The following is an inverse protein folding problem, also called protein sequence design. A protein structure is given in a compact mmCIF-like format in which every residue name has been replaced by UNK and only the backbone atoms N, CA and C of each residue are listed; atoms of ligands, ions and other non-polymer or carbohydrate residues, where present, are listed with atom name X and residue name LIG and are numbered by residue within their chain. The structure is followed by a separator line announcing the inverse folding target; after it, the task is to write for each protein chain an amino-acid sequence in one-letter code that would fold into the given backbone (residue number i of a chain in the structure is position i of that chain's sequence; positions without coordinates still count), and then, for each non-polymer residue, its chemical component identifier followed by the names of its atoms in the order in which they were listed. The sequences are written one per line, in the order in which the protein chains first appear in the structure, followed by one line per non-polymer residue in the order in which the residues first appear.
data_IF_045396735388
#
_entry.id   IF_045396735388
#
_cell.length_a   1.000
_cell.length_b   1.000
_cell.length_c   1.000
_cell.angle_alpha   90.00
_cell.angle_beta   90.00
_cell.angle_gamma   90.00
#
_symmetry.space_group_name_H-M   'P 1'
#
loop_
_entity.id
_entity.type
_entity.pdbx_description
1 polymer ?
#
# COMPACT_ATOMS: atom_id res chain seq x y z
N UNK A 1 -4.92 22.46 2.30
CA UNK A 1 -3.48 22.45 1.33
C UNK A 1 -3.66 21.22 -0.05
N UNK A 2 -3.49 21.82 -1.04
CA UNK A 2 -3.72 20.65 -2.10
C UNK A 2 -3.21 20.13 -2.53
N UNK A 3 -3.66 18.67 -3.35
CA UNK A 3 -2.49 17.64 -3.58
C UNK A 3 -1.13 18.20 -4.59
N UNK A 4 -1.80 19.27 -5.18
CA UNK A 4 -0.80 19.77 -6.00
C UNK A 4 0.63 20.51 -5.22
N UNK A 5 0.30 21.51 -4.11
CA UNK A 5 1.43 22.06 -3.61
C UNK A 5 2.37 20.47 -3.08
N UNK A 6 1.74 19.44 -2.74
CA UNK A 6 2.88 18.60 -2.06
C UNK A 6 3.43 18.26 -3.19
N UNK A 7 3.24 17.58 -4.62
CA UNK A 7 3.87 17.28 -5.30
C UNK A 7 4.51 18.37 -6.11
N UNK A 8 3.98 19.58 -6.07
CA UNK A 8 5.07 20.15 -6.68
C UNK A 8 6.46 20.18 -5.15
N UNK A 9 6.00 20.39 -4.19
CA UNK A 9 7.42 20.48 -3.71
C UNK A 9 8.02 19.10 -3.31
N UNK A 10 7.58 17.91 -3.74
CA UNK A 10 8.12 16.77 -3.61
C UNK A 10 9.17 16.81 -5.12
N UNK A 11 8.68 16.98 -5.98
CA UNK A 11 8.95 17.14 -7.23
C UNK A 11 10.44 18.31 -7.17
N UNK A 12 9.95 19.88 -6.49
CA UNK A 12 11.14 20.77 -6.69
C UNK A 12 12.54 20.37 -5.76
N UNK A 13 11.83 19.42 -4.25
CA UNK A 13 12.94 18.86 -4.20
C UNK A 13 13.83 17.93 -4.53
N UNK A 14 13.39 17.13 -5.79
CA UNK A 14 14.51 16.63 -6.10
C UNK A 14 15.06 16.91 -7.51
N UNK A 15 14.07 17.80 -7.90
CA UNK A 15 14.81 18.64 -9.14
C UNK A 15 15.49 19.91 -9.14
N UNK A 16 15.48 20.16 -7.72
CA UNK A 16 16.87 21.66 -7.93
C UNK A 16 15.92 22.67 -8.94
N UNK A 17 14.79 22.95 -8.25
CA UNK A 17 14.23 24.11 -9.26
C UNK A 17 13.87 24.38 -10.56
N UNK A 18 15.02 23.42 -11.17
CA UNK A 18 14.53 23.35 -12.54
C UNK A 18 13.21 23.32 -13.16
N UNK A 19 12.26 22.53 -12.23
CA UNK A 19 10.72 22.35 -12.88
C UNK A 19 9.93 23.06 -13.56
N UNK A 20 9.98 24.24 -12.97
CA UNK A 20 9.00 25.86 -13.35
C UNK A 20 9.40 25.94 -15.44
N UNK A 21 11.00 25.84 -15.53
CA UNK A 21 11.16 26.33 -16.73
C UNK A 21 10.79 25.31 -17.55
N UNK A 22 11.14 23.66 -17.44
CA UNK A 22 10.96 22.46 -18.00
C UNK A 22 9.65 22.99 -18.68
N UNK A 23 8.42 22.42 -18.05
CA UNK A 23 6.95 22.46 -18.18
C UNK A 23 6.15 23.28 -18.47
N UNK A 24 6.41 24.58 -19.13
CA UNK A 24 5.43 25.88 -19.58
C UNK A 24 4.61 25.09 -20.56
N UNK A 25 4.90 24.17 -21.44
CA UNK A 25 3.78 23.92 -22.51
C UNK A 25 4.40 21.63 -22.74
N UNK A 26 3.10 21.95 -22.78
CA UNK A 26 3.13 20.10 -23.31
C UNK A 26 2.48 19.57 -21.69
N UNK A 27 2.27 18.30 -21.36
CA UNK A 27 2.23 17.62 -20.66
C UNK A 27 2.66 17.91 -19.16
N UNK A 28 2.12 17.70 -18.23
CA UNK A 28 2.75 17.94 -16.97
C UNK A 28 2.42 16.52 -16.08
N UNK A 29 3.61 16.35 -15.21
CA UNK A 29 3.73 15.43 -14.35
C UNK A 29 2.26 15.07 -13.65
N UNK A 30 1.24 16.51 -13.39
CA UNK A 30 0.00 16.03 -12.25
C UNK A 30 -1.12 15.48 -13.46
N UNK A 31 -1.00 15.49 -14.60
CA UNK A 31 -1.63 14.94 -15.39
C UNK A 31 -1.89 12.97 -15.22
N UNK A 32 -0.66 12.75 -15.47
CA UNK A 32 -0.35 11.45 -15.22
C UNK A 32 -1.16 11.26 -13.50
N UNK A 33 -0.88 11.99 -12.85
CA UNK A 33 -0.90 11.78 -11.74
C UNK A 33 -2.38 11.40 -11.73
N UNK A 34 -3.39 12.07 -12.47
CA UNK A 34 -4.75 12.30 -12.69
C UNK A 34 -5.33 11.14 -13.30
N UNK A 35 -4.64 11.42 -14.55
CA UNK A 35 -4.87 9.44 -15.08
C UNK A 35 -5.00 8.52 -14.44
N UNK A 36 -3.72 8.08 -13.71
CA UNK A 36 -3.29 7.01 -13.10
C UNK A 36 -4.48 6.62 -12.07
N UNK A 37 -4.31 7.74 -11.04
CA UNK A 37 -5.99 7.74 -10.21
C UNK A 37 -7.40 7.64 -11.10
N UNK A 38 -7.41 7.88 -12.06
CA UNK A 38 -9.31 7.63 -13.16
C UNK A 38 -8.84 5.99 -13.01
N UNK A 39 -7.49 5.44 -13.98
CA UNK A 39 -7.04 3.89 -14.27
C UNK A 39 -7.42 3.32 -12.68
N UNK A 40 -6.98 3.90 -11.48
CA UNK A 40 -7.63 3.07 -10.42
C UNK A 40 -9.15 2.81 -10.04
N UNK A 41 -9.54 4.22 -10.62
CA UNK A 41 -10.75 4.25 -10.03
C UNK A 41 -11.99 3.12 -11.11
N UNK A 42 -11.56 3.53 -11.95
CA UNK A 42 -12.35 2.60 -13.61
C UNK A 42 -12.24 1.02 -13.01
N UNK A 43 -10.88 0.64 -12.59
CA UNK A 43 -10.44 -0.50 -12.46
C UNK A 43 -10.93 -1.49 -11.29
N UNK A 44 -11.13 -0.73 -10.52
CA UNK A 44 -11.53 -1.28 -9.58
C UNK A 44 -12.75 -2.22 -9.40
N UNK A 45 -12.52 -3.62 -8.95
CA UNK A 45 -13.25 -4.65 -8.66
C UNK A 45 -13.23 -5.00 -7.05
N UNK A 46 -14.74 -5.48 -6.81
CA UNK A 46 -15.24 -6.20 -5.59
C UNK A 46 -14.98 -7.83 -5.98
N UNK A 47 -13.49 -7.82 -4.88
CA UNK A 47 -13.28 -9.04 -5.24
C UNK A 47 -13.89 -10.45 -3.74
N UNK A 48 -14.40 -9.56 -2.63
CA UNK A 48 -14.78 -9.89 -1.36
C UNK A 48 -15.37 -8.62 -0.71
N UNK A 49 -16.64 -9.26 0.31
CA UNK A 49 -17.06 -8.60 1.03
C UNK A 49 -16.17 -7.62 1.61
N UNK A 50 -15.91 -6.04 1.60
CA UNK A 50 -14.85 -5.32 2.20
C UNK A 50 -13.51 -5.20 1.61
N UNK A 51 -13.42 -5.77 0.07
CA UNK A 51 -12.43 -5.95 -0.73
C UNK A 51 -11.66 -5.26 -1.47
N UNK A 52 -11.77 -4.18 -2.08
CA UNK A 52 -11.81 -3.76 -3.58
C UNK A 52 -10.35 -3.55 -3.88
N UNK A 53 -10.15 -4.99 -5.11
CA UNK A 53 -8.80 -5.05 -5.80
C UNK A 53 -8.78 -3.79 -7.17
N UNK A 54 -6.91 -3.67 -6.81
CA UNK A 54 -6.89 -2.56 -7.81
C UNK A 54 -5.75 -2.78 -8.92
N UNK A 55 -5.61 -2.42 -9.84
CA UNK A 55 -4.39 -2.80 -11.11
C UNK A 55 -3.07 -2.36 -10.19
N UNK A 56 -1.86 -3.30 -10.30
CA UNK A 56 -0.43 -2.46 -9.52
C UNK A 56 0.60 -2.21 -10.54
N UNK A 57 0.25 -2.37 -11.89
CA UNK A 57 1.26 -2.61 -13.25
C UNK A 57 0.59 -1.36 -13.99
N UNK A 58 1.50 0.13 -14.64
CA UNK A 58 0.80 0.98 -14.96
C UNK A 58 2.36 1.03 -16.31
N UNK A 59 1.50 1.05 -17.37
CA UNK A 59 2.39 1.80 -18.06
C UNK A 59 1.52 2.98 -19.00
N UNK A 60 3.08 3.84 -18.74
CA UNK A 60 2.35 5.44 -19.55
C UNK A 60 2.67 5.82 -20.53
N UNK A 61 1.50 5.88 -21.63
CA UNK A 61 2.45 5.88 -22.98
C UNK A 61 2.04 7.32 -23.08
N UNK A 62 3.50 8.25 -23.70
CA UNK A 62 3.49 9.13 -23.70
C UNK A 62 4.30 10.03 -25.35
N UNK A 63 3.58 10.70 -25.88
CA UNK A 63 4.53 11.48 -27.40
C UNK A 63 5.84 11.08 -26.89
N UNK A 64 6.50 11.67 -27.90
CA UNK A 64 8.05 11.48 -28.05
C UNK A 64 8.43 12.69 -27.04
N UNK A 65 8.43 13.97 -27.11
CA UNK A 65 8.67 15.44 -26.86
C UNK A 65 8.32 14.79 -25.14
N UNK A 66 7.22 14.89 -24.91
CA UNK A 66 6.87 14.93 -23.45
C UNK A 66 7.41 13.37 -22.70
N UNK A 67 7.69 12.29 -23.36
CA UNK A 67 8.58 10.95 -22.61
C UNK A 67 10.26 11.34 -22.20
N UNK A 68 10.67 12.67 -23.41
CA UNK A 68 11.66 12.97 -23.16
C UNK A 68 11.81 13.79 -21.59
N UNK A 69 10.85 14.44 -21.78
CA UNK A 69 11.21 15.70 -20.69
C UNK A 69 10.64 14.76 -19.38
N UNK A 70 9.92 13.89 -19.04
CA UNK A 70 9.18 13.23 -17.89
C UNK A 70 10.65 12.02 -17.69
N UNK A 71 11.38 11.61 -18.42
CA UNK A 71 12.56 10.81 -18.06
C UNK A 71 13.58 11.57 -17.77
N UNK A 72 13.88 12.79 -17.80
CA UNK A 72 14.47 13.68 -18.09
C UNK A 72 14.46 13.86 -16.17
N UNK A 73 13.72 13.79 -15.33
CA UNK A 73 13.26 13.89 -13.70
C UNK A 73 13.75 13.20 -13.37
N UNK A 74 14.36 11.67 -14.03
CA UNK A 74 15.04 10.73 -13.34
C UNK A 74 14.02 9.87 -12.35
N UNK A 75 14.53 9.14 -11.63
CA UNK A 75 13.74 8.03 -10.59
C UNK A 75 12.39 8.87 -9.43
N UNK A 76 12.67 10.29 -9.58
CA UNK A 76 11.90 10.95 -8.65
C UNK A 76 10.47 11.30 -9.26
N UNK A 77 10.58 11.69 -10.51
CA UNK A 77 9.11 11.44 -10.69
C UNK A 77 8.25 10.26 -10.62
N UNK A 78 8.76 8.76 -10.89
CA UNK A 78 8.52 7.28 -10.53
C UNK A 78 8.35 7.42 -9.24
N UNK A 79 8.93 7.56 -8.32
CA UNK A 79 8.52 7.38 -6.45
C UNK A 79 7.58 8.19 -6.07
N UNK A 80 7.57 9.67 -6.73
CA UNK A 80 6.35 10.82 -6.30
C UNK A 80 5.10 9.94 -6.99
N UNK A 81 5.60 9.31 -7.96
CA UNK A 81 4.06 8.47 -8.62
C UNK A 81 3.38 7.97 -7.96
N UNK A 82 4.19 6.45 -7.10
CA UNK A 82 4.17 5.94 -6.43
C UNK A 82 3.36 6.10 -5.45
N UNK A 83 4.02 7.45 -4.61
CA UNK A 83 3.63 7.34 -3.44
C UNK A 83 1.84 8.11 -3.99
N UNK A 84 1.86 8.70 -4.96
CA UNK A 84 0.47 9.43 -4.95
C UNK A 84 -0.47 8.41 -5.10
N UNK A 85 -0.18 7.12 -6.06
CA UNK A 85 -0.98 5.96 -6.40
C UNK A 85 -1.48 5.20 -5.28
N UNK A 86 -0.44 5.29 -4.21
CA UNK A 86 -0.62 4.57 -2.85
C UNK A 86 -1.17 5.53 -2.24
N UNK A 87 -1.18 6.56 -2.17
CA UNK A 87 -1.93 7.24 -1.14
C UNK A 87 -3.59 7.57 -1.81
N UNK A 88 -3.80 7.68 -2.34
CA UNK A 88 -5.40 7.28 -3.23
C UNK A 88 -5.52 6.33 -2.88
N UNK A 89 -5.16 5.44 -3.14
CA UNK A 89 -5.23 3.58 -2.97
C UNK A 89 -5.79 3.78 -1.36
N UNK A 90 -5.04 3.86 -0.95
CA UNK A 90 -5.11 4.10 0.90
C UNK A 90 -6.44 5.26 1.41
N UNK A 91 -6.81 5.94 0.86
CA UNK A 91 -7.73 6.98 0.73
C UNK A 91 -8.93 6.78 0.62
N UNK A 92 -8.83 5.72 -0.28
CA UNK A 92 -10.30 4.48 -0.89
C UNK A 92 -10.45 3.36 -0.69
N UNK A 93 -9.81 2.87 0.19
CA UNK A 93 -9.79 1.54 1.21
C UNK A 93 -9.36 0.39 -0.46
N UNK A 94 -8.52 0.33 -1.41
CA UNK A 94 -8.30 -0.21 -2.13
C UNK A 94 -6.92 -1.30 -1.91
N UNK A 95 -6.92 -2.01 -2.17
CA UNK A 95 -5.88 -2.99 -2.05
C UNK A 95 -4.95 -3.53 -3.30
N UNK A 96 -3.97 -3.78 -3.27
CA UNK A 96 -3.10 -3.90 -4.59
C UNK A 96 -2.50 -5.86 -4.23
N UNK A 97 -2.61 -6.03 -5.70
CA UNK A 97 -2.44 -7.64 -5.59
C UNK A 97 -0.73 -7.91 -5.19
N UNK A 98 0.17 -6.79 -5.03
CA UNK A 98 1.73 -7.17 -5.02
C UNK A 98 2.18 -5.71 -5.13
N UNK A 99 3.54 -4.89 -5.27
CA UNK A 99 3.96 -3.89 -5.16
C UNK A 99 3.42 -3.33 -6.32
N UNK A 100 3.25 -1.89 -6.48
CA UNK A 100 3.07 -0.87 -7.38
C UNK A 100 4.29 -0.90 -8.22
N UNK A 101 3.89 -1.01 -9.63
CA UNK A 101 4.90 -0.55 -10.46
C UNK A 101 4.60 0.50 -11.83
N UNK A 102 5.16 1.50 -12.02
CA UNK A 102 4.63 2.54 -12.85
C UNK A 102 5.81 2.27 -13.82
N UNK A 103 5.36 2.02 -15.20
CA UNK A 103 6.40 2.20 -16.30
C UNK A 103 6.18 3.61 -17.46
N UNK A 104 7.14 4.80 -17.46
CA UNK A 104 6.54 5.34 -18.78
C UNK A 104 7.57 4.52 -20.34
N UNK A 105 6.52 4.69 -21.69
CA UNK A 105 6.76 4.74 -22.22
C UNK A 105 6.53 5.19 -23.71
N UNK A 106 7.02 4.95 -24.96
CA UNK A 106 6.58 5.53 -26.05
C UNK A 106 5.96 5.19 -26.94
N UNK A 107 4.58 5.93 -27.06
CA UNK A 107 3.92 5.88 -28.40
C UNK A 107 3.51 6.38 -29.42
N UNK A 108 4.11 5.49 -30.72
CA UNK A 108 3.75 6.71 -31.90
C UNK A 108 2.55 7.06 -31.92
N UNK A 109 2.49 8.32 -32.68
CA UNK A 109 1.27 8.73 -33.09
C UNK A 109 0.61 9.41 -32.15
N UNK A 110 1.23 9.15 -30.70
CA UNK A 110 0.36 10.12 -29.65
C UNK A 110 1.21 11.69 -29.76
N UNK A 111 0.19 12.77 -29.82
CA UNK A 111 0.26 14.17 -29.84
C UNK A 111 0.71 14.49 -28.48
N UNK A 112 2.03 15.23 -28.41
CA UNK A 112 2.14 16.15 -27.08
C UNK A 112 0.91 16.93 -26.54
N UNK A 113 1.62 16.66 -25.15
CA UNK A 113 0.05 16.59 -24.24
C UNK A 113 -0.68 15.90 -24.06
N UNK A 114 -1.06 14.97 -24.56
CA UNK A 114 -1.60 13.61 -24.35
C UNK A 114 -1.00 12.44 -23.87
N UNK A 115 -1.85 11.85 -23.10
CA UNK A 115 -1.65 10.38 -22.43
C UNK A 115 -2.32 9.47 -22.84
N UNK A 116 -1.23 8.27 -22.42
CA UNK A 116 -2.84 7.05 -22.26
C UNK A 116 -2.16 5.85 -21.35
N UNK A 117 -2.73 5.84 -20.43
CA UNK A 117 -2.39 4.60 -19.17
C UNK A 117 -3.19 3.37 -19.46
N UNK A 118 -2.54 2.15 -19.70
CA UNK A 118 -2.59 1.03 -19.91
C UNK A 118 -2.09 0.34 -18.31
N UNK A 119 -3.31 -0.73 -18.13
CA UNK A 119 -3.32 -1.43 -16.45
C UNK A 119 -2.95 -2.26 -16.81
N UNK A 120 -2.60 -3.34 -15.51
CA UNK A 120 -2.76 -4.66 -15.81
C UNK A 120 -2.78 -5.35 -13.85
N UNK A 121 -3.58 -6.00 -14.05
CA UNK A 121 -3.74 -7.04 -12.67
C UNK A 121 -2.19 -8.00 -13.05
N UNK A 122 -2.20 -8.04 -11.66
CA UNK A 122 -1.20 -9.30 -11.40
C UNK A 122 -1.94 -10.65 -11.84
N UNK A 123 -1.83 -11.62 -12.56
CA UNK A 123 -2.21 -12.48 -12.72
C UNK A 123 -2.11 -13.59 -11.59
N UNK A 124 -1.45 -13.55 -10.88
CA UNK A 124 -1.40 -14.61 -9.85
C UNK A 124 -1.88 -15.31 -8.89
N UNK A 125 -2.12 -16.04 -8.59
CA UNK A 125 -2.85 -16.58 -7.43
C UNK A 125 -2.83 -15.38 -6.52
N UNK A 126 -3.70 -14.63 -6.06
CA UNK A 126 -4.01 -13.95 -4.71
C UNK A 126 -4.16 -14.18 -3.77
N UNK A 127 -3.05 -14.36 -3.04
CA UNK A 127 -2.85 -14.96 -0.96
C UNK A 127 -3.29 -13.59 -0.81
N UNK A 128 -4.50 -13.64 0.21
CA UNK A 128 -4.79 -12.59 1.40
C UNK A 128 -4.16 -13.02 2.29
N UNK A 129 -3.21 -11.97 2.70
CA UNK A 129 -2.35 -11.76 4.31
C UNK A 129 -3.20 -11.19 5.18
N UNK A 130 -3.01 -11.65 5.68
CA UNK A 130 -3.95 -10.64 7.81
C UNK A 130 -2.83 -10.02 8.22
N UNK A 131 -2.42 -8.96 8.33
CA UNK A 131 -1.44 -8.09 9.20
C UNK A 131 -2.29 -7.34 10.09
N UNK A 132 -1.32 -7.10 11.17
CA UNK A 132 -1.70 -6.27 12.47
C UNK A 132 -0.54 -4.98 11.94
N UNK A 133 -1.23 -4.34 12.46
CA UNK A 133 -0.43 -2.90 11.84
C UNK A 133 -0.04 -2.45 13.64
N UNK A 134 0.87 -2.07 14.26
CA UNK A 134 1.24 -2.13 15.56
C UNK A 134 2.45 -0.58 15.46
N UNK A 135 1.95 0.41 15.80
CA UNK A 135 2.46 1.58 16.17
C UNK A 135 4.04 1.76 14.69
N UNK A 136 2.73 1.44 13.65
CA UNK A 136 3.70 2.03 11.97
C UNK A 136 4.16 0.54 11.25
N UNK A 137 4.22 -0.20 12.42
CA UNK A 137 5.29 -1.59 12.09
C UNK A 137 3.98 -2.69 11.65
N UNK A 138 4.33 -3.29 10.53
CA UNK A 138 3.41 -4.52 10.08
C UNK A 138 3.70 -5.70 10.18
N UNK A 139 3.10 -6.76 11.17
CA UNK A 139 3.33 -8.08 11.80
C UNK A 139 2.60 -9.11 11.10
N UNK A 140 2.61 -9.77 10.02
CA UNK A 140 1.97 -10.41 9.51
C UNK A 140 1.77 -11.68 10.00
N UNK A 141 0.09 -12.49 10.08
CA UNK A 141 -0.56 -13.28 11.16
C UNK A 141 -0.07 -14.55 9.98
N UNK A 142 0.67 -15.87 10.46
CA UNK A 142 1.04 -16.57 9.57
C UNK A 142 0.57 -17.63 10.53
N UNK A 143 0.48 -17.94 11.41
CA UNK A 143 -0.42 -18.96 12.22
C UNK A 143 -1.76 -18.50 12.84
N UNK A 144 -2.50 -19.79 13.07
CA UNK A 144 -4.44 -19.67 13.18
C UNK A 144 -4.12 -19.04 14.40
N UNK A 145 -3.47 -19.00 15.28
CA UNK A 145 -3.32 -18.23 16.98
C UNK A 145 -1.96 -16.98 16.83
N UNK A 146 -2.32 -16.14 17.08
CA UNK A 146 -1.14 -14.82 17.56
C UNK A 146 -1.44 -14.21 18.72
N UNK A 147 -0.46 -14.34 19.53
CA UNK A 147 -0.45 -13.37 21.26
C UNK A 147 0.23 -12.49 20.91
N UNK A 148 -0.39 -11.13 21.72
CA UNK A 148 -0.13 -9.89 21.96
C UNK A 148 0.03 -10.06 23.16
N UNK A 149 0.88 -9.40 23.67
CA UNK A 149 1.35 -8.68 24.91
C UNK A 149 2.61 -8.50 25.17
N UNK A 150 3.37 -7.68 26.40
CA UNK A 150 3.91 -7.09 26.93
C UNK A 150 4.91 -8.16 27.84
N UNK A 151 4.54 -9.57 27.50
CA UNK A 151 5.48 -10.63 27.65
C UNK A 151 6.79 -11.19 26.77
N UNK A 152 7.06 -11.88 26.92
CA UNK A 152 8.61 -12.19 25.90
C UNK A 152 7.91 -13.86 25.34
N UNK A 153 7.48 -14.11 25.92
CA UNK A 153 6.22 -15.65 26.06
C UNK A 153 5.29 -15.09 24.81
N UNK A 154 4.48 -13.92 24.68
CA UNK A 154 3.83 -13.47 23.14
C UNK A 154 4.89 -13.72 21.91
N UNK A 155 3.66 -13.66 21.12
CA UNK A 155 4.20 -14.15 19.91
C UNK A 155 4.51 -12.66 19.04
N UNK A 156 4.04 -11.93 19.57
CA UNK A 156 4.34 -9.73 19.26
C UNK A 156 4.35 -9.74 20.54
N UNK A 157 5.47 -9.22 20.85
CA UNK A 157 5.67 -8.39 22.05
C UNK A 157 5.38 -6.82 21.46
N UNK A 158 4.99 -5.88 22.69
CA UNK A 158 4.36 -4.61 23.02
C UNK A 158 5.29 -4.00 24.27
N UNK A 159 6.10 -2.85 24.12
CA UNK A 159 6.40 -2.46 25.05
C UNK A 159 5.24 -1.25 25.70
N UNK A 160 4.67 -1.41 26.12
CA UNK A 160 3.94 -0.84 27.31
C UNK A 160 3.53 -1.51 28.30
N UNK A 161 3.33 -0.62 29.44
CA UNK A 161 3.08 -1.53 30.59
C UNK A 161 2.20 -1.98 31.09
N UNK A 162 0.89 -0.97 30.38
CA UNK A 162 -0.63 -1.03 30.89
C UNK A 162 -1.22 -2.19 30.60
N UNK A 163 -0.32 -2.90 29.49
CA UNK A 163 -0.69 -4.74 28.93
C UNK A 163 -0.16 -5.36 29.51
N UNK A 164 -1.52 -6.62 29.56
CA UNK A 164 -0.99 -8.20 29.81
C UNK A 164 -0.03 -8.37 29.51
N UNK A 165 0.77 -9.31 30.31
CA UNK A 165 1.65 -10.64 29.71
C UNK A 165 1.42 -10.88 28.23
N UNK A 166 0.45 -12.38 28.76
CA UNK A 166 -0.81 -12.29 27.38
C UNK A 166 -1.89 -11.47 27.31
N UNK A 167 -2.20 -10.58 26.51
CA UNK A 167 -3.46 -9.53 26.45
C UNK A 167 -4.31 -10.19 25.61
N UNK A 168 -4.35 -10.23 24.52
CA UNK A 168 -4.93 -10.62 23.19
C UNK A 168 -4.79 -11.75 22.80
N UNK A 169 -5.60 -12.67 22.11
CA UNK A 169 -5.33 -13.34 21.14
C UNK A 169 -6.37 -13.16 19.32
N UNK A 170 -5.80 -12.96 18.76
CA UNK A 170 -5.43 -13.13 17.17
C UNK A 170 -6.08 -14.10 16.59
N UNK A 171 -7.13 -15.05 16.43
CA UNK A 171 -7.64 -16.67 15.50
C UNK A 171 -7.55 -16.03 14.43
N UNK A 172 -7.22 -16.91 12.97
CA UNK A 172 -7.36 -16.83 11.90
C UNK A 172 -7.64 -18.02 11.00
N UNK A 173 -8.51 -18.33 10.72
CA UNK A 173 -8.99 -19.38 9.70
C UNK A 173 -8.92 -19.46 8.43
N UNK A 174 -8.26 -18.76 8.02
CA UNK A 174 -7.74 -18.51 6.63
C UNK A 174 -8.66 -17.46 5.62
N UNK A 175 -9.84 -17.24 6.28
CA UNK A 175 -10.68 -16.16 5.48
C UNK A 175 -11.50 -15.00 6.53
N UNK A 176 -11.14 -15.91 7.88
CA UNK A 176 -12.10 -14.79 8.89
C UNK A 176 -11.05 -14.68 9.84
N UNK A 177 -10.76 -13.17 10.69
CA UNK A 177 -9.98 -13.18 12.06
C UNK A 177 -10.90 -13.10 13.00
N UNK A 178 -10.75 -12.90 13.93
CA UNK A 178 -11.12 -12.91 15.56
C UNK A 178 -10.42 -12.93 16.61
N UNK A 179 -10.93 -11.34 17.47
CA UNK A 179 -10.11 -11.38 18.80
C UNK A 179 -10.49 -11.72 19.66
N UNK A 180 -9.45 -12.21 20.50
CA UNK A 180 -10.19 -12.67 22.31
C UNK A 180 -9.28 -11.77 23.02
N UNK A 181 -9.62 -11.75 24.02
CA UNK A 181 -9.47 -11.05 25.43
C UNK A 181 -8.99 -12.00 26.24
N UNK A 182 -7.46 -12.21 26.51
CA UNK A 182 -7.26 -13.51 27.31
C UNK A 182 -7.04 -13.26 28.99
N UNK A 183 -8.71 -12.34 29.37
CA UNK A 183 -9.01 -11.88 30.96
C UNK A 183 -7.61 -10.99 30.79
N UNK A 184 -6.99 -9.99 30.75
CA UNK A 184 -6.52 -8.69 30.49
C UNK A 184 -6.75 -8.14 31.64
N UNK A 185 -5.88 -7.39 32.86
CA UNK A 185 -6.16 -6.79 33.49
C UNK A 185 -7.10 -5.66 33.60
N UNK A 186 -6.83 -4.47 32.01
CA UNK A 186 -7.07 -3.59 32.13
C UNK A 186 -7.79 -3.58 30.63
N UNK A 187 -8.64 -4.86 30.55
CA UNK A 187 -9.01 -5.44 28.84
C UNK A 187 -9.09 -4.59 27.80
N UNK A 188 -9.91 -5.21 26.62
CA UNK A 188 -9.58 -4.89 25.68
C UNK A 188 -10.37 -3.82 24.77
N UNK A 189 -10.19 -2.62 23.42
CA UNK A 189 -11.62 -2.77 23.03
C UNK A 189 -11.19 -2.77 21.59
N UNK A 190 -12.54 -3.12 20.93
CA UNK A 190 -12.64 -3.12 19.41
C UNK A 190 -13.57 -1.89 18.83
N UNK A 191 -12.76 -1.24 18.07
CA UNK A 191 -13.74 -0.14 17.42
C UNK A 191 -14.04 0.69 18.33
N UNK A 192 -13.82 1.42 19.61
CA UNK A 192 -14.25 1.61 21.02
C UNK A 192 -15.12 1.36 21.84
N UNK A 193 -15.63 -0.04 21.20
CA UNK A 193 -16.15 -0.55 22.61
C UNK A 193 -15.50 -2.22 23.08
N UNK A 194 -15.96 -1.80 24.65
CA UNK A 194 -15.27 -2.87 25.20
C UNK A 194 -15.75 -4.40 24.75
N UNK A 195 -14.90 -5.31 24.51
CA UNK A 195 -14.50 -6.48 23.60
C UNK A 195 -13.71 -7.81 24.99
N UNK A 196 -14.73 -9.00 25.11
CA UNK A 196 -14.16 -10.28 25.31
C UNK A 196 -13.59 -11.13 24.08
N UNK A 197 -14.59 -11.10 23.51
CA UNK A 197 -14.34 -11.99 22.15
C UNK A 197 -15.24 -11.35 20.84
N UNK A 198 -14.50 -10.87 19.56
CA UNK A 198 -15.28 -10.51 18.55
C UNK A 198 -15.13 -10.87 17.27
N UNK A 199 -15.63 -10.68 16.15
CA UNK A 199 -14.77 -11.06 14.71
C UNK A 199 -14.42 -9.78 14.32
N UNK A 200 -13.24 -9.76 13.80
CA UNK A 200 -12.49 -9.11 13.06
C UNK A 200 -12.64 -8.62 11.71
N UNK A 201 -13.24 -7.01 10.97
CA UNK A 201 -13.46 -6.83 10.06
C UNK A 201 -11.64 -6.25 9.52
N UNK A 202 -11.72 -6.38 8.11
CA UNK A 202 -10.77 -5.38 7.82
C UNK A 202 -10.74 -4.05 8.30
N UNK A 203 -9.57 -3.54 8.15
CA UNK A 203 -9.51 -2.24 9.18
C UNK A 203 -10.45 -1.91 10.85
N UNK A 204 -10.58 -2.58 10.98
CA UNK A 204 -10.82 -2.66 12.30
C UNK A 204 -9.92 -2.39 13.79
N UNK A 205 -10.17 -1.41 14.61
CA UNK A 205 -8.94 -0.88 15.46
C UNK A 205 -9.10 -1.58 16.58
N UNK A 206 -7.78 -2.47 17.65
CA UNK A 206 -8.13 -2.90 18.77
C UNK A 206 -7.04 -1.63 19.52
N UNK A 207 -7.75 -1.93 20.55
CA UNK A 207 -7.23 -0.87 21.55
C UNK A 207 -7.16 -1.74 23.01
N UNK A 208 -5.68 -2.02 23.25
CA UNK A 208 -4.79 -2.54 24.69
C UNK A 208 -4.02 -1.52 25.35
N UNK A 209 -4.70 -1.05 26.51
CA UNK A 209 -3.77 -0.57 26.86
C UNK A 209 -3.79 0.61 26.66
N UNK A 210 -2.59 1.09 26.28
CA UNK A 210 -2.25 2.79 25.51
C UNK A 210 -1.67 2.46 23.67
N UNK A 211 -2.09 0.83 23.34
CA UNK A 211 -1.70 0.20 22.14
C UNK A 211 -2.46 0.31 21.14
N UNK A 212 -2.32 1.22 20.17
CA UNK A 212 -3.57 0.73 18.83
C UNK A 212 -3.12 0.04 17.90
N UNK A 213 -3.79 -0.72 17.74
CA UNK A 213 -3.46 -2.18 16.66
C UNK A 213 -4.49 -2.42 15.97
N UNK A 214 -4.07 -1.86 14.03
CA UNK A 214 -5.39 -2.07 13.19
C UNK A 214 -4.99 -3.77 12.46
N UNK A 215 -6.21 -3.68 12.45
CA UNK A 215 -6.33 -5.36 11.62
C UNK A 215 -6.50 -5.08 9.69
N UNK A 216 -5.31 -5.51 9.19
CA UNK A 216 -5.41 -5.86 7.85
C UNK A 216 -5.73 -6.70 7.12
N UNK A 217 -5.99 -6.88 5.94
CA UNK A 217 -5.90 -7.90 5.37
C UNK A 217 -5.37 -7.55 3.66
N UNK A 218 -3.99 -7.98 3.82
CA UNK A 218 -3.08 -7.34 2.06
C UNK A 218 -3.83 -8.43 1.35
N UNK A 219 -3.21 -8.20 0.12
CA UNK A 219 -3.54 -8.69 -1.32
C UNK A 219 -1.42 -8.71 -1.29
N UNK A 220 -1.34 -10.27 -1.63
CA UNK A 220 0.24 -10.79 -1.89
C UNK A 220 -0.30 -11.54 -3.23
N UNK A 221 0.69 -11.09 -4.73
CA UNK A 221 0.91 -12.37 -5.47
C UNK A 221 2.05 -13.00 -5.16
N UNK A 222 1.99 -14.18 -5.63
CA UNK A 222 3.22 -15.01 -4.98
C UNK A 222 4.70 -15.00 -6.55
N UNK A 223 4.46 -14.02 -6.97
CA UNK A 223 5.67 -13.76 -8.17
C UNK A 223 6.38 -13.15 -7.76
N UNK A 224 6.40 -12.59 -6.17
CA UNK A 224 7.29 -11.35 -5.68
C UNK A 224 8.69 -11.77 -6.01
N UNK A 225 8.72 -13.21 -5.30
CA UNK A 225 10.16 -13.96 -4.73
C UNK A 225 10.83 -14.31 -6.20
N UNK A 226 10.52 -14.28 -7.24
CA UNK A 226 11.09 -14.88 -8.64
C UNK A 226 11.83 -13.74 -8.95
N UNK A 227 11.68 -12.74 -9.08
CA UNK A 227 12.55 -11.23 -9.68
C UNK A 227 13.65 -11.07 -8.41
N UNK A 228 13.08 -11.16 -7.35
CA UNK A 228 14.28 -10.94 -6.12
C UNK A 228 15.51 -11.99 -6.17
N UNK A 229 15.45 -12.89 -6.83
CA UNK A 229 16.32 -14.50 -6.77
C UNK A 229 17.00 -13.74 -8.17
N UNK A 230 16.70 -13.83 -9.52
CA UNK A 230 17.09 -13.39 -11.05
C UNK A 230 18.46 -12.08 -10.43
N UNK A 231 17.85 -10.99 -9.64
CA UNK A 231 19.36 -9.96 -9.03
C UNK A 231 20.15 -10.72 -8.35
N UNK A 232 20.10 -11.50 -7.85
CA UNK A 232 21.68 -12.10 -7.04
C UNK A 232 22.26 -12.91 -8.02
N UNK A 233 22.26 -13.37 -8.89
CA UNK A 233 22.40 -14.45 -9.75
C UNK A 233 23.74 -14.06 -10.98
N UNK A 234 23.20 -12.94 -11.28
CA UNK A 234 24.35 -12.01 -12.68
C UNK A 234 25.14 -11.22 -12.21
N UNK A 235 25.78 -11.36 -11.11
CA UNK A 235 26.77 -10.67 -10.51
C UNK A 235 28.18 -11.37 -10.25
N UNK A 236 28.05 -12.31 -11.10
CA UNK A 236 29.71 -13.64 -10.87
C UNK A 236 29.69 -13.84 -12.14
N UNK A 237 30.64 -13.27 -12.89
CA UNK A 237 31.49 -13.39 -14.16
C UNK A 237 32.42 -12.41 -13.98
#
# INVERSE_FOLDING_TARGET
MGLLDSFERGLERAVNGAFARTFKSGLQPIEITSALRRELDTKAAVVARDRILVPNRFVVYLAKGDYERMTGLGSALIDELNQLVQAHAKSQHYSFAGPVSIRLDLKAGLTEGMLSVVSENVTGKIAWTPVLEISGRNYPIKRSHTVIGRGSDADITVDDSSISRKHVEILWDGKRAQVNDLGSTNGSTLDGERVSKAPLAPDSVIEIGRTRIVFRVLAQSDEVDQFAERRSGEGGR
#
